data_IF_285274768417
#
_entry.id   IF_285274768417
#
_cell.length_a   1.000
_cell.length_b   1.000
_cell.length_c   1.000
_cell.angle_alpha   90.00
_cell.angle_beta   90.00
_cell.angle_gamma   90.00
#
_symmetry.space_group_name_H-M   'P 1'
#
loop_
_entity.id
_entity.type
_entity.pdbx_description
1 polymer ?
#
# COMPACT_ATOMS: atom_id res chain seq x y z
N UNK A 1 17.90 -30.36 2.35
CA UNK A 1 18.80 -29.02 1.75
C UNK A 1 17.61 -28.98 0.53
N UNK A 2 16.32 -28.44 0.48
CA UNK A 2 15.80 -27.72 -0.68
C UNK A 2 15.21 -26.76 0.53
N UNK A 3 15.44 -25.64 0.80
CA UNK A 3 14.36 -24.29 1.19
C UNK A 3 15.04 -23.02 0.96
N UNK A 4 15.69 -22.47 0.07
CA UNK A 4 16.35 -21.63 -0.66
C UNK A 4 15.53 -20.98 -1.89
N UNK A 5 14.91 -21.94 -2.56
CA UNK A 5 14.08 -21.15 -3.93
C UNK A 5 13.04 -20.99 -3.46
N UNK A 6 11.83 -21.32 -2.53
CA UNK A 6 10.78 -21.14 -1.84
C UNK A 6 10.70 -20.14 -1.36
N UNK A 7 11.36 -19.69 -0.94
CA UNK A 7 11.82 -17.96 -0.16
C UNK A 7 11.85 -16.73 -0.74
N UNK A 8 12.42 -17.29 -1.53
CA UNK A 8 12.45 -15.99 -3.09
C UNK A 8 11.82 -15.48 -4.22
N UNK A 9 11.11 -17.00 -4.25
CA UNK A 9 9.34 -16.77 -5.33
C UNK A 9 8.47 -16.52 -4.49
N UNK A 10 7.89 -16.34 -2.85
CA UNK A 10 7.08 -15.64 -2.44
C UNK A 10 7.68 -14.56 -2.48
N UNK A 11 8.63 -14.02 -1.83
CA UNK A 11 8.93 -12.73 -2.06
C UNK A 11 9.06 -11.72 -2.51
N UNK A 12 9.27 -12.13 -4.26
CA UNK A 12 9.27 -12.10 -5.52
C UNK A 12 7.48 -12.29 -5.77
N UNK A 13 6.88 -12.71 -5.69
CA UNK A 13 5.42 -12.61 -5.49
C UNK A 13 4.73 -11.66 -4.70
N UNK A 14 5.32 -11.37 -3.48
CA UNK A 14 4.23 -10.45 -2.30
C UNK A 14 5.16 -8.81 -2.86
N UNK A 15 6.09 -8.60 -3.27
CA UNK A 15 6.79 -7.79 -4.16
C UNK A 15 6.01 -6.92 -5.24
N UNK A 16 5.62 -8.33 -6.44
CA UNK A 16 4.88 -7.82 -7.31
C UNK A 16 3.43 -7.41 -6.96
N UNK A 17 2.73 -8.08 -5.68
CA UNK A 17 1.81 -7.77 -5.48
C UNK A 17 0.96 -6.46 -4.91
N UNK A 18 2.15 -6.18 -3.81
CA UNK A 18 2.55 -4.71 -3.75
C UNK A 18 2.68 -3.88 -4.66
N UNK A 19 3.17 -3.70 -5.82
CA UNK A 19 3.61 -2.87 -7.15
C UNK A 19 2.26 -3.24 -7.56
N UNK A 20 1.88 -3.82 -7.89
CA UNK A 20 0.04 -4.16 -8.47
C UNK A 20 -0.55 -2.95 -7.62
N UNK A 21 -0.99 -3.44 -6.25
CA UNK A 21 -1.45 -3.02 -5.27
C UNK A 21 -1.46 -0.93 -5.11
N UNK A 22 -0.24 -0.66 -5.40
CA UNK A 22 0.17 0.89 -5.49
C UNK A 22 -0.10 1.33 -6.40
N UNK A 23 -0.03 0.50 -7.89
CA UNK A 23 -0.64 0.67 -9.04
C UNK A 23 -1.82 1.13 -9.11
N UNK A 24 -2.84 0.24 -8.86
CA UNK A 24 -3.85 0.49 -8.64
C UNK A 24 -5.00 1.41 -7.79
N UNK A 25 -4.26 1.77 -6.65
CA UNK A 25 -4.52 3.16 -5.44
C UNK A 25 -3.94 4.24 -6.70
N UNK A 26 -2.70 4.09 -7.12
CA UNK A 26 -2.24 5.55 -8.21
C UNK A 26 -3.39 5.76 -9.19
N UNK A 27 -3.75 4.88 -10.04
CA UNK A 27 -4.57 4.77 -11.04
C UNK A 27 -6.13 5.56 -10.71
N UNK A 28 -6.82 4.95 -9.46
CA UNK A 28 -7.77 5.20 -8.71
C UNK A 28 -7.87 6.93 -8.31
N UNK A 29 -6.85 7.35 -7.85
CA UNK A 29 -6.53 8.83 -7.52
C UNK A 29 -6.24 9.52 -9.03
N UNK A 30 -5.36 9.07 -10.17
CA UNK A 30 -5.57 9.81 -11.45
C UNK A 30 -6.96 9.80 -12.02
N UNK A 31 -7.66 8.76 -11.39
CA UNK A 31 -9.36 8.97 -12.56
C UNK A 31 -9.80 10.13 -12.11
N UNK A 32 -9.75 10.08 -10.40
CA UNK A 32 -10.51 10.85 -9.30
C UNK A 32 -10.54 12.55 -9.69
N UNK A 33 -9.25 12.55 -9.74
CA UNK A 33 -8.72 13.96 -10.36
C UNK A 33 -8.77 14.48 -11.80
N UNK A 34 -8.73 13.69 -12.83
CA UNK A 34 -9.14 13.78 -14.36
C UNK A 34 -10.43 14.23 -13.88
N UNK A 35 -11.68 13.42 -13.53
CA UNK A 35 -12.77 13.52 -13.41
C UNK A 35 -13.18 14.94 -12.95
N UNK A 36 -12.53 15.46 -11.85
CA UNK A 36 -12.59 16.88 -11.34
C UNK A 36 -11.94 17.66 -12.53
N UNK A 37 -11.53 17.88 -13.33
CA UNK A 37 -11.16 18.58 -14.00
C UNK A 37 -9.57 18.88 -14.54
N UNK A 38 -9.22 17.99 -13.13
CA UNK A 38 -7.36 18.28 -13.22
C UNK A 38 -6.61 17.31 -13.86
N UNK A 39 -5.60 17.46 -14.38
CA UNK A 39 -4.51 17.40 -15.00
C UNK A 39 -3.44 16.68 -14.05
N UNK A 40 -2.87 15.71 -13.69
CA UNK A 40 -1.79 15.17 -12.82
C UNK A 40 -0.98 15.24 -14.44
N UNK A 41 1.03 15.20 -13.81
CA UNK A 41 1.98 14.93 -14.43
C UNK A 41 2.17 13.19 -14.63
N UNK A 42 2.08 12.55 -15.62
CA UNK A 42 3.35 11.44 -15.70
C UNK A 42 1.78 10.20 -15.39
N UNK A 43 2.13 9.03 -15.32
CA UNK A 43 1.35 7.45 -15.44
C UNK A 43 1.15 7.25 -13.41
N UNK A 44 0.83 6.02 -13.34
CA UNK A 44 0.28 6.02 -12.19
C UNK A 44 1.71 5.02 -11.18
N UNK A 45 3.09 5.17 -12.14
CA UNK A 45 4.39 4.43 -11.28
C UNK A 45 4.85 5.89 -11.26
N UNK A 46 4.70 7.21 -11.64
CA UNK A 46 5.39 8.29 -11.52
C UNK A 46 4.32 8.78 -9.87
N UNK A 47 2.90 9.16 -10.44
CA UNK A 47 2.02 9.34 -8.62
C UNK A 47 2.89 8.41 -7.62
N UNK A 48 2.58 7.07 -7.78
CA UNK A 48 3.29 5.94 -6.91
C UNK A 48 4.61 6.63 -5.97
N UNK A 49 5.72 7.01 -7.10
CA UNK A 49 7.08 7.41 -6.84
C UNK A 49 6.62 8.53 -5.89
N UNK A 50 6.14 9.82 -6.44
CA UNK A 50 6.23 10.80 -5.54
C UNK A 50 5.53 10.69 -4.12
N UNK A 51 4.36 10.04 -3.96
CA UNK A 51 3.71 9.76 -2.80
C UNK A 51 4.35 8.98 -1.84
N UNK A 52 5.36 8.09 -2.18
CA UNK A 52 6.36 7.36 -1.63
C UNK A 52 7.51 8.21 -1.12
N UNK A 53 7.74 8.97 -1.94
CA UNK A 53 9.17 10.01 -1.58
C UNK A 53 8.32 10.84 -0.59
N UNK A 54 7.61 11.34 -0.84
CA UNK A 54 6.83 12.85 0.09
C UNK A 54 7.66 13.68 -0.23
N UNK A 55 8.41 13.89 -0.63
CA UNK A 55 9.20 15.27 -0.89
C UNK A 55 8.41 16.48 -0.75
N UNK A 56 8.87 17.49 -0.31
CA UNK A 56 8.07 19.10 0.02
C UNK A 56 8.56 19.64 -1.27
N UNK A 57 10.09 19.51 -1.65
CA UNK A 57 10.74 19.82 -2.80
C UNK A 57 9.80 19.44 -4.22
N UNK A 58 9.19 18.53 -4.50
CA UNK A 58 8.98 17.66 -5.56
C UNK A 58 7.33 18.51 -5.99
N UNK A 59 6.99 19.33 -6.92
CA UNK A 59 6.03 20.54 -7.53
C UNK A 59 4.87 19.59 -7.37
N UNK A 60 4.97 18.12 -7.86
CA UNK A 60 3.62 17.28 -7.67
C UNK A 60 3.04 16.54 -6.37
N UNK A 61 4.22 16.84 -5.31
CA UNK A 61 3.76 16.72 -4.08
C UNK A 61 2.42 18.00 -3.52
N UNK A 62 2.64 18.81 -4.01
CA UNK A 62 1.64 19.79 -3.19
C UNK A 62 0.33 19.69 -3.71
N UNK A 63 0.14 18.62 -5.16
CA UNK A 63 -0.87 18.43 -5.28
C UNK A 63 -1.21 16.94 -4.88
N UNK A 64 -0.27 16.33 -4.28
CA UNK A 64 -0.92 14.87 -4.34
C UNK A 64 -1.04 14.57 -2.15
N UNK A 65 -0.41 14.97 -1.66
CA UNK A 65 -0.17 15.21 -0.24
C UNK A 65 -1.56 14.86 -0.10
N UNK A 66 -2.76 16.03 0.14
CA UNK A 66 -4.00 15.55 0.65
C UNK A 66 -4.60 14.14 0.01
N UNK A 67 -3.79 13.64 -0.71
CA UNK A 67 -4.30 12.02 -0.76
C UNK A 67 -3.62 11.30 -0.34
N UNK A 68 -2.37 10.92 0.19
CA UNK A 68 -1.40 10.37 0.80
C UNK A 68 -1.62 9.08 1.15
N UNK A 69 -2.35 9.69 2.80
CA UNK A 69 -3.11 8.99 3.73
C UNK A 69 -4.44 8.21 2.76
N UNK A 70 -4.75 8.31 2.55
CA UNK A 70 -6.01 7.42 1.45
C UNK A 70 -5.82 6.47 0.21
N UNK A 71 -4.88 7.02 -0.01
CA UNK A 71 -4.25 6.59 -1.00
C UNK A 71 -3.22 5.45 -0.32
N UNK A 72 -2.63 5.79 0.72
CA UNK A 72 -1.59 4.17 1.53
C UNK A 72 -2.60 3.37 2.49
N UNK A 73 -3.65 3.27 3.16
CA UNK A 73 -4.95 2.94 3.09
C UNK A 73 -5.36 2.44 1.95
N UNK A 74 -5.74 2.30 0.41
CA UNK A 74 -6.22 1.53 -0.16
C UNK A 74 -5.55 0.79 -0.95
N UNK A 75 -4.26 1.23 -0.95
CA UNK A 75 -3.06 0.10 -1.22
C UNK A 75 -3.13 -1.24 -0.08
N UNK A 76 -3.14 -0.83 1.43
CA UNK A 76 -3.34 -1.72 2.24
C UNK A 76 -4.24 -2.46 2.54
N UNK A 77 -5.65 -2.09 1.91
CA UNK A 77 -6.70 -2.59 1.27
C UNK A 77 -6.76 -3.51 0.34
N UNK A 78 -6.21 -3.18 -0.67
CA UNK A 78 -5.76 -3.98 -2.14
C UNK A 78 -4.96 -5.44 -1.57
N UNK A 79 -3.54 -5.06 -1.37
CA UNK A 79 -2.41 -6.04 -0.73
C UNK A 79 -3.33 -7.12 -0.12
N UNK A 80 -4.06 -6.66 1.22
CA UNK A 80 -4.89 -7.81 2.24
C UNK A 80 -5.74 -8.85 1.58
N UNK A 81 -6.61 -8.09 0.99
CA UNK A 81 -7.81 -8.66 0.06
C UNK A 81 -7.12 -9.79 -1.19
N UNK A 82 -6.10 -9.44 -1.66
CA UNK A 82 -5.17 -10.48 -3.05
C UNK A 82 -4.40 -11.69 -1.89
N UNK A 83 -4.00 -11.18 -0.70
CA UNK A 83 -3.10 -12.78 -0.14
C UNK A 83 -3.97 -13.34 0.40
N UNK A 84 -5.59 -12.94 0.87
CA UNK A 84 -6.02 -13.70 1.24
C UNK A 84 -7.45 -14.34 0.31
N UNK A 85 -7.40 -13.89 -1.44
CA UNK A 85 -7.89 -14.48 -1.97
C UNK A 85 -7.54 -15.83 -2.75
N UNK A 86 -5.59 -15.85 -2.72
CA UNK A 86 -5.50 -16.66 -3.25
C UNK A 86 -5.15 -18.02 -3.32
N UNK A 87 -5.69 -18.63 -1.67
CA UNK A 87 -5.15 -19.53 -1.65
C UNK A 87 -6.11 -20.41 -0.57
N UNK A 88 -7.55 -19.64 0.07
CA UNK A 88 -8.67 -20.53 0.80
C UNK A 88 -7.90 -20.81 2.43
N UNK A 89 -6.70 -20.78 2.34
CA UNK A 89 -6.19 -20.80 3.56
C UNK A 89 -5.43 -19.38 3.80
N UNK A 90 -5.62 -18.65 4.92
CA UNK A 90 -5.20 -17.04 5.75
C UNK A 90 -3.55 -17.61 5.18
N UNK A 91 -3.16 -17.23 3.91
CA UNK A 91 -1.94 -16.68 3.91
C UNK A 91 -1.70 -15.27 4.83
N UNK A 92 -1.38 -15.38 6.19
CA UNK A 92 -1.12 -13.92 6.46
C UNK A 92 0.34 -13.84 6.39
N UNK A 93 1.11 -13.62 5.35
CA UNK A 93 2.19 -12.79 5.01
C UNK A 93 1.82 -11.52 5.94
N UNK A 94 2.79 -10.84 6.19
CA UNK A 94 3.01 -9.32 6.96
C UNK A 94 3.17 -8.50 6.02
N UNK A 95 2.31 -7.22 4.88
CA UNK A 95 2.61 -6.43 4.24
C UNK A 95 3.21 -5.19 4.98
N UNK A 96 4.58 -5.37 5.57
CA UNK A 96 5.22 -4.78 6.45
C UNK A 96 5.26 -3.29 6.35
N UNK A 97 5.84 -3.25 4.77
CA UNK A 97 6.34 -2.04 3.87
C UNK A 97 4.67 -1.31 3.70
N UNK A 98 3.85 -1.75 3.29
CA UNK A 98 2.17 -1.06 2.81
C UNK A 98 1.87 -0.65 4.39
N UNK A 99 1.66 -1.25 5.60
CA UNK A 99 1.81 -0.70 6.84
C UNK A 99 2.67 0.54 7.61
N UNK A 100 4.20 0.58 6.64
CA UNK A 100 5.25 1.71 7.08
C UNK A 100 4.54 2.61 6.52
N UNK A 101 4.19 2.34 5.41
CA UNK A 101 3.91 3.72 4.17
C UNK A 101 2.65 4.10 4.75
N UNK A 102 1.52 3.65 5.29
CA UNK A 102 0.68 3.85 5.57
C UNK A 102 0.82 4.63 7.26
N UNK A 103 1.60 4.57 8.06
CA UNK A 103 2.58 4.95 9.39
C UNK A 103 3.05 6.42 9.15
N UNK A 104 3.67 6.30 8.25
CA UNK A 104 4.39 7.83 7.84
C UNK A 104 3.32 8.32 7.09
N UNK A 105 2.02 8.01 6.22
CA UNK A 105 1.76 8.61 6.06
C UNK A 105 0.16 9.75 6.99
N UNK A 106 0.50 9.32 7.85
CA UNK A 106 -0.50 9.54 9.44
C UNK A 106 -1.83 8.70 9.67
N UNK A 107 -1.50 7.56 8.81
CA UNK A 107 -2.41 6.62 9.08
C UNK A 107 -2.25 5.89 10.91
N UNK A 108 -3.59 5.90 11.54
CA UNK A 108 -4.19 5.51 12.98
C UNK A 108 -3.85 3.78 12.56
N UNK A 109 -3.27 2.96 14.28
CA UNK A 109 -3.71 1.80 14.35
C UNK A 109 -5.20 1.07 14.35
N UNK A 110 -6.26 2.04 14.23
CA UNK A 110 -7.64 2.08 13.51
C UNK A 110 -7.83 1.79 12.45
N UNK A 111 -7.46 2.67 11.66
CA UNK A 111 -7.63 3.02 10.33
C UNK A 111 -6.46 1.81 9.72
N UNK A 112 -5.73 1.39 10.01
CA UNK A 112 -4.91 -0.01 9.73
C UNK A 112 -5.31 -1.10 9.82
N UNK A 113 -6.03 -1.67 10.85
CA UNK A 113 -6.58 -2.48 11.35
C UNK A 113 -8.19 -2.81 10.92
N UNK A 114 -8.96 -1.69 10.14
CA UNK A 114 -10.27 -1.75 9.13
C UNK A 114 -9.60 -2.05 7.79
N UNK A 115 -8.95 -1.35 7.55
CA UNK A 115 -8.13 -1.79 6.34
C UNK A 115 -7.40 -3.29 6.22
N UNK A 116 -7.04 -3.78 6.72
CA UNK A 116 -6.62 -5.15 6.66
C UNK A 116 -7.68 -6.59 7.29
N UNK A 117 -8.84 -5.74 7.60
CA UNK A 117 -10.42 -6.28 7.80
C UNK A 117 -9.93 -7.24 9.18
N UNK A 118 -9.21 -6.29 10.14
CA UNK A 118 -8.75 -6.80 11.76
C UNK A 118 -8.81 -5.97 12.83
N UNK A 119 -8.80 -6.31 13.94
CA UNK A 119 -9.35 -5.39 15.06
C UNK A 119 -7.86 -4.60 15.33
N UNK A 120 -8.17 -3.24 15.72
CA UNK A 120 -6.47 -2.12 15.94
C UNK A 120 -5.52 -3.18 16.77
N UNK A 121 -6.09 -3.59 17.61
CA UNK A 121 -5.29 -4.17 18.76
C UNK A 121 -4.20 -5.57 18.21
N UNK A 122 -4.85 -6.40 17.27
CA UNK A 122 -4.75 -7.52 16.37
C UNK A 122 -3.50 -7.10 15.73
N UNK A 123 -4.11 -5.81 14.65
CA UNK A 123 -3.06 -5.38 13.75
C UNK A 123 -1.61 -4.57 14.34
N UNK A 124 -1.83 -4.22 15.47
CA UNK A 124 -0.87 -3.34 16.37
C UNK A 124 0.17 -4.62 16.79
N UNK A 125 -0.41 -5.44 17.52
CA UNK A 125 0.93 -6.75 17.88
C UNK A 125 1.49 -7.41 16.65
N UNK A 126 0.42 -7.66 15.20
CA UNK A 126 1.39 -8.16 14.63
C UNK A 126 2.76 -7.46 13.41
N UNK A 127 2.19 -6.37 13.34
CA UNK A 127 2.67 -5.15 12.73
C UNK A 127 3.83 -4.63 13.39
N UNK A 128 3.62 -4.44 15.02
CA UNK A 128 5.11 -3.79 15.25
C UNK A 128 5.49 -4.03 16.29
N UNK A 129 6.14 -5.63 16.18
CA UNK A 129 7.45 -6.39 16.06
C UNK A 129 7.62 -6.65 14.79
N UNK A 130 7.72 -6.41 13.88
CA UNK A 130 8.04 -6.33 12.40
C UNK A 130 8.53 -5.04 11.92
N UNK A 131 7.96 -3.96 12.33
CA UNK A 131 8.35 -1.94 12.13
C UNK A 131 9.75 -1.67 12.39
#
# INVERSE_FOLDING_TARGET
MKDGTSCSDEDEVRAAALQAARRIASTRITNRLTAAGMTLRGDAEDITAVLLAADPADPQWGALSPYRLDWSLDVLSLISNALVERRRERIRTPDVDAVAAALNAGATWKQIGEAVGSTPAVAHGRYRQRL
#
